data_IF_497344367211
#
_entry.id   IF_497344367211
#
_cell.length_a   1.000
_cell.length_b   1.000
_cell.length_c   1.000
_cell.angle_alpha   90.00
_cell.angle_beta   90.00
_cell.angle_gamma   90.00
#
_symmetry.space_group_name_H-M   'P 1'
#
loop_
_entity.id
_entity.type
_entity.pdbx_description
1 polymer ?
#
# COMPACT_ATOMS: atom_id res chain seq x y z
N UNK A 1 18.01 -59.40 58.10
CA UNK A 1 17.72 -58.20 57.77
C UNK A 1 17.87 -58.42 55.78
N UNK A 2 17.87 -58.96 54.97
CA UNK A 2 18.32 -59.18 53.65
C UNK A 2 17.58 -58.92 52.51
N UNK A 3 16.06 -59.25 52.88
CA UNK A 3 15.15 -59.52 51.81
C UNK A 3 14.34 -58.00 51.01
N UNK A 4 14.43 -56.97 52.88
CA UNK A 4 13.60 -55.55 52.09
C UNK A 4 14.64 -54.65 51.52
N UNK A 5 15.80 -54.70 51.98
CA UNK A 5 16.74 -54.03 51.32
C UNK A 5 17.44 -54.12 49.54
N UNK A 6 17.02 -55.46 49.39
CA UNK A 6 17.07 -56.20 47.93
C UNK A 6 16.00 -55.58 47.22
N UNK A 7 14.58 -55.41 47.43
CA UNK A 7 13.79 -54.85 47.09
C UNK A 7 13.74 -53.69 46.93
N UNK A 8 13.48 -52.90 47.79
CA UNK A 8 13.80 -51.57 47.94
C UNK A 8 15.16 -51.06 46.34
N UNK A 9 16.05 -51.75 46.53
CA UNK A 9 17.10 -51.51 45.64
C UNK A 9 16.72 -51.73 43.86
N UNK A 10 16.18 -52.85 44.03
CA UNK A 10 15.63 -52.96 42.64
C UNK A 10 14.13 -52.43 42.14
N UNK A 11 13.49 -51.99 42.62
CA UNK A 11 13.06 -50.78 42.43
C UNK A 11 13.53 -49.30 42.37
N UNK A 12 14.60 -49.11 43.12
CA UNK A 12 14.76 -48.09 42.85
C UNK A 12 15.51 -47.91 41.53
N UNK A 13 16.82 -48.84 41.03
CA UNK A 13 16.97 -48.93 39.88
C UNK A 13 16.24 -48.83 38.69
N UNK A 14 15.31 -49.53 38.72
CA UNK A 14 13.88 -49.65 37.84
C UNK A 14 13.66 -48.42 37.20
N UNK A 15 13.45 -47.61 38.61
CA UNK A 15 12.67 -46.20 38.24
C UNK A 15 13.77 -45.06 37.62
N UNK A 16 14.95 -45.55 38.14
CA UNK A 16 16.18 -44.63 37.40
C UNK A 16 16.29 -44.91 35.80
N UNK A 17 16.19 -46.46 35.53
CA UNK A 17 16.49 -46.83 34.76
C UNK A 17 15.09 -45.70 33.46
N UNK A 18 14.05 -46.28 34.00
CA UNK A 18 12.50 -45.35 33.53
C UNK A 18 13.03 -44.16 33.29
N UNK A 19 13.29 -43.31 34.54
CA UNK A 19 13.63 -41.86 34.17
C UNK A 19 14.77 -41.32 33.20
N UNK A 20 15.65 -41.95 33.07
CA UNK A 20 16.70 -41.83 31.75
C UNK A 20 16.55 -42.00 30.75
N UNK A 21 15.56 -43.09 30.35
CA UNK A 21 14.83 -43.32 29.04
C UNK A 21 13.79 -42.31 28.90
N UNK A 22 13.25 -41.77 30.04
CA UNK A 22 12.29 -40.54 29.78
C UNK A 22 12.88 -39.24 29.31
N UNK A 23 14.00 -39.06 30.24
CA UNK A 23 14.60 -37.91 29.70
C UNK A 23 15.46 -38.00 28.08
N UNK A 24 16.03 -38.89 27.91
CA UNK A 24 16.76 -39.71 26.69
C UNK A 24 15.86 -39.31 25.23
N UNK A 25 14.44 -40.06 25.58
CA UNK A 25 13.07 -39.67 24.77
C UNK A 25 12.97 -38.43 24.17
N UNK A 26 12.84 -37.88 25.51
CA UNK A 26 12.21 -36.08 25.63
C UNK A 26 13.48 -35.60 24.57
N UNK A 27 15.19 -35.70 24.58
CA UNK A 27 15.97 -35.18 24.33
C UNK A 27 15.96 -35.00 23.11
N UNK A 28 15.80 -36.51 22.38
CA UNK A 28 15.82 -37.18 20.81
C UNK A 28 14.70 -36.19 20.05
N UNK A 29 13.46 -36.07 21.01
CA UNK A 29 12.12 -35.28 20.53
C UNK A 29 12.44 -34.18 20.04
N UNK A 30 12.81 -32.83 21.33
CA UNK A 30 13.56 -31.96 21.11
C UNK A 30 14.39 -31.23 19.36
N UNK A 31 15.31 -32.37 19.90
CA UNK A 31 16.30 -32.41 18.50
C UNK A 31 15.71 -32.53 17.23
N UNK A 32 14.48 -33.86 17.02
CA UNK A 32 14.05 -33.35 16.20
C UNK A 32 13.27 -32.73 15.66
N UNK A 33 12.45 -32.03 16.68
CA UNK A 33 11.18 -30.58 16.04
C UNK A 33 12.40 -29.34 16.02
N UNK A 34 13.33 -29.49 16.80
CA UNK A 34 14.42 -28.59 16.00
C UNK A 34 14.79 -28.67 14.84
N UNK A 35 15.14 -29.66 14.29
CA UNK A 35 15.89 -29.92 13.28
C UNK A 35 14.47 -29.98 11.92
N UNK A 36 13.17 -30.13 12.20
CA UNK A 36 11.71 -29.82 11.47
C UNK A 36 12.00 -28.89 11.29
N UNK A 37 11.84 -27.67 12.07
CA UNK A 37 11.25 -26.07 12.14
C UNK A 37 12.66 -25.67 11.43
N UNK A 38 14.15 -26.03 11.33
CA UNK A 38 15.31 -25.24 11.29
C UNK A 38 14.85 -25.61 9.39
N UNK A 39 14.37 -26.92 8.79
CA UNK A 39 14.18 -27.19 7.43
C UNK A 39 13.19 -26.68 7.15
N UNK A 40 12.14 -26.64 7.90
CA UNK A 40 10.81 -25.26 7.54
C UNK A 40 11.25 -24.30 7.15
N UNK A 41 11.71 -23.73 8.07
CA UNK A 41 12.54 -21.76 7.78
C UNK A 41 13.24 -21.83 6.83
N UNK A 42 14.04 -22.83 6.37
CA UNK A 42 15.37 -22.83 5.24
C UNK A 42 14.12 -23.07 3.97
N UNK A 43 13.51 -23.80 3.68
CA UNK A 43 12.44 -24.41 2.63
C UNK A 43 11.88 -23.18 2.68
N UNK A 44 10.92 -22.47 3.20
CA UNK A 44 10.43 -20.79 2.85
C UNK A 44 11.19 -20.07 3.03
N UNK A 45 12.38 -20.02 3.30
CA UNK A 45 13.18 -19.06 3.14
C UNK A 45 13.54 -19.40 1.32
N UNK A 46 14.09 -20.51 0.75
CA UNK A 46 14.21 -20.79 -0.86
C UNK A 46 13.24 -20.29 -1.15
N UNK A 47 11.74 -20.69 -1.25
CA UNK A 47 10.18 -20.65 -1.56
C UNK A 47 10.30 -18.98 -1.65
N UNK A 48 10.47 -18.33 -1.09
CA UNK A 48 10.76 -16.30 -0.97
C UNK A 48 11.89 -16.08 -1.93
N UNK A 49 12.64 -16.42 -1.62
CA UNK A 49 13.66 -16.36 -2.88
C UNK A 49 13.42 -16.48 -3.98
N UNK A 50 12.95 -17.91 -4.07
CA UNK A 50 12.80 -18.42 -5.71
C UNK A 50 11.95 -17.64 -6.33
N UNK A 51 10.88 -17.60 -5.75
CA UNK A 51 9.24 -16.26 -5.63
C UNK A 51 10.13 -14.73 -6.27
N UNK A 52 10.49 -14.62 -5.53
CA UNK A 52 11.03 -12.90 -5.98
C UNK A 52 12.22 -13.47 -7.05
N UNK A 53 13.29 -14.09 -7.16
CA UNK A 53 13.88 -14.12 -8.66
C UNK A 53 13.17 -14.58 -9.78
N UNK A 54 12.79 -15.41 -9.59
CA UNK A 54 10.87 -15.52 -10.87
C UNK A 54 10.76 -14.17 -11.31
N UNK A 55 10.28 -13.58 -10.24
CA UNK A 55 9.21 -12.29 -10.43
C UNK A 55 10.58 -11.38 -11.07
N UNK A 56 11.36 -11.27 -10.40
CA UNK A 56 12.50 -10.30 -11.10
C UNK A 56 12.77 -10.80 -12.90
N UNK A 57 13.16 -11.98 -12.58
CA UNK A 57 13.33 -12.56 -14.20
C UNK A 57 12.48 -12.13 -14.97
N UNK A 58 10.60 -12.50 -14.79
CA UNK A 58 9.63 -11.79 -15.64
C UNK A 58 9.46 -10.42 -15.74
N UNK A 59 10.35 -9.82 -14.79
CA UNK A 59 10.10 -8.36 -15.28
C UNK A 59 11.36 -7.59 -15.87
N UNK A 60 12.41 -8.54 -16.25
CA UNK A 60 13.41 -8.17 -17.01
C UNK A 60 13.03 -9.08 -18.15
N UNK A 61 11.97 -9.69 -18.53
CA UNK A 61 11.49 -9.77 -20.20
C UNK A 61 10.29 -9.54 -20.41
N UNK A 62 9.95 -8.52 -19.73
CA UNK A 62 8.39 -7.79 -19.76
C UNK A 62 9.18 -5.88 -19.55
N UNK A 63 8.09 -5.31 -20.70
CA UNK A 63 7.94 -3.63 -20.13
C UNK A 63 8.56 -3.34 -19.31
N UNK A 64 8.73 -2.52 -18.89
CA UNK A 64 9.65 -1.85 -17.84
C UNK A 64 7.73 -1.08 -17.38
N UNK A 65 7.09 -0.38 -15.97
CA UNK A 65 6.01 0.07 -15.72
C UNK A 65 6.10 1.39 -16.24
N UNK A 66 6.95 2.06 -16.37
CA UNK A 66 7.08 3.46 -17.38
C UNK A 66 6.40 3.22 -18.37
N UNK A 67 7.18 2.33 -19.37
CA UNK A 67 6.55 1.77 -20.63
C UNK A 67 5.28 1.34 -20.65
N UNK A 68 4.82 0.33 -19.76
CA UNK A 68 3.72 -0.27 -19.74
C UNK A 68 2.62 1.00 -19.12
N UNK A 69 2.44 1.96 -18.47
CA UNK A 69 1.74 2.73 -17.92
C UNK A 69 1.49 3.92 -19.14
N UNK A 70 2.62 4.32 -20.31
CA UNK A 70 2.40 5.26 -21.22
C UNK A 70 1.46 4.64 -22.60
N UNK A 71 1.87 3.25 -22.76
CA UNK A 71 0.94 2.41 -23.28
C UNK A 71 -0.45 2.04 -23.57
N UNK A 72 -0.51 1.85 -21.72
CA UNK A 72 -1.79 2.02 -21.46
C UNK A 72 -2.44 3.07 -21.07
N UNK A 73 -1.87 4.13 -21.29
CA UNK A 73 -2.53 5.94 -21.09
C UNK A 73 -2.97 5.59 -22.54
N UNK A 74 -2.40 5.28 -24.04
CA UNK A 74 -2.54 5.32 -25.01
C UNK A 74 -4.14 4.66 -25.40
N UNK A 75 -3.78 3.14 -24.83
CA UNK A 75 -4.71 2.58 -24.92
C UNK A 75 -6.04 2.61 -24.69
N UNK A 76 -6.30 3.51 -23.33
CA UNK A 76 -7.96 4.49 -22.90
C UNK A 76 -7.73 5.47 -23.08
N UNK A 77 -7.57 6.20 -24.32
CA UNK A 77 -7.56 7.15 -25.18
C UNK A 77 -6.77 8.60 -24.62
N UNK A 78 -6.18 8.40 -23.64
CA UNK A 78 -5.35 9.88 -23.04
C UNK A 78 -4.23 10.02 -23.66
N UNK A 79 -3.82 10.98 -24.56
CA UNK A 79 -2.49 11.81 -24.40
C UNK A 79 -1.46 12.54 -23.75
N UNK A 80 -0.91 11.86 -23.78
CA UNK A 80 0.43 12.68 -22.77
C UNK A 80 1.98 13.04 -23.50
N UNK A 81 2.22 14.39 -22.64
CA UNK A 81 3.56 14.97 -22.64
C UNK A 81 4.11 14.57 -21.74
N UNK A 82 5.47 13.86 -21.97
CA UNK A 82 7.13 14.01 -21.18
C UNK A 82 7.53 15.10 -20.68
N UNK A 83 7.60 15.09 -19.48
CA UNK A 83 8.48 16.62 -18.62
C UNK A 83 9.74 16.63 -19.31
N UNK A 84 10.55 17.79 -19.66
CA UNK A 84 11.77 18.20 -20.05
C UNK A 84 12.84 18.82 -18.67
N UNK A 85 14.10 18.06 -19.41
CA UNK A 85 15.00 18.51 -17.83
C UNK A 85 14.71 17.77 -16.93
N UNK A 86 16.14 17.68 -16.18
CA UNK A 86 16.99 16.88 -15.03
C UNK A 86 16.12 16.52 -14.22
N UNK A 87 14.85 17.59 -13.59
CA UNK A 87 14.20 17.46 -12.41
C UNK A 87 12.82 17.08 -13.15
N UNK A 88 12.47 17.00 -14.17
CA UNK A 88 11.06 16.85 -14.44
C UNK A 88 10.96 14.97 -15.96
N UNK A 89 12.15 14.77 -15.77
CA UNK A 89 12.40 13.51 -16.62
C UNK A 89 11.59 12.10 -16.57
N UNK A 90 11.34 11.98 -14.50
CA UNK A 90 9.90 11.00 -14.41
C UNK A 90 8.52 11.50 -14.71
N UNK A 91 8.61 12.57 -15.15
CA UNK A 91 6.93 12.97 -15.16
C UNK A 91 6.17 12.83 -16.01
N UNK A 92 5.17 12.81 -16.44
CA UNK A 92 4.31 12.42 -17.57
C UNK A 92 2.98 12.90 -17.03
N UNK A 93 2.55 14.29 -18.03
CA UNK A 93 1.03 14.75 -18.44
C UNK A 93 0.70 14.88 -19.16
N UNK A 94 -0.81 14.64 -18.34
CA UNK A 94 -1.99 13.62 -19.03
C UNK A 94 -3.34 14.43 -19.01
N UNK A 95 -4.29 14.19 -19.98
CA UNK A 95 -6.06 14.67 -19.39
C UNK A 95 -6.50 13.36 -19.32
N UNK A 96 -7.28 13.49 -18.57
CA UNK A 96 -8.65 12.54 -17.96
C UNK A 96 -10.20 12.65 -17.96
N UNK A 97 -10.55 12.94 -18.53
CA UNK A 97 -12.35 13.27 -18.67
C UNK A 97 -12.74 15.08 -18.30
N UNK A 98 -11.60 15.98 -19.05
CA UNK A 98 -11.76 16.73 -18.86
C UNK A 98 -10.15 17.51 -17.67
N UNK A 99 -10.13 16.53 -16.91
CA UNK A 99 -9.06 16.81 -15.61
C UNK A 99 -7.50 16.43 -16.12
N UNK A 100 -6.65 17.71 -15.82
CA UNK A 100 -5.04 17.53 -16.00
C UNK A 100 -4.26 16.96 -14.89
N UNK A 101 -3.65 15.29 -15.04
CA UNK A 101 -3.09 14.53 -14.08
C UNK A 101 -1.43 14.87 -14.53
N UNK A 102 -0.85 14.67 -13.71
CA UNK A 102 0.80 14.37 -13.66
C UNK A 102 1.16 12.78 -13.44
N UNK A 103 1.87 11.97 -13.82
CA UNK A 103 2.55 11.06 -13.13
C UNK A 103 4.01 11.01 -12.85
N UNK A 104 4.50 10.38 -12.12
CA UNK A 104 5.93 9.87 -12.47
C UNK A 104 5.93 8.21 -12.13
N UNK A 105 6.90 7.83 -12.84
CA UNK A 105 7.12 6.19 -13.03
C UNK A 105 8.44 6.36 -13.37
N UNK A 106 9.12 5.00 -13.22
CA UNK A 106 10.66 3.89 -13.49
C UNK A 106 10.10 3.06 -13.59
N UNK A 107 10.77 2.67 -15.06
CA UNK A 107 10.73 1.33 -15.56
C UNK A 107 12.03 0.25 -14.66
N UNK A 108 12.18 0.78 -14.02
CA UNK A 108 12.80 -0.36 -12.67
C UNK A 108 12.03 -0.14 -10.90
N UNK A 109 11.00 0.37 -11.09
CA UNK A 109 9.82 0.75 -9.98
C UNK A 109 8.64 -0.70 -10.61
N UNK A 110 7.50 -0.14 -9.61
CA UNK A 110 6.79 -1.22 -9.39
C UNK A 110 5.45 -0.67 -9.74
N UNK A 111 5.17 0.86 -9.02
CA UNK A 111 4.45 1.90 -8.91
C UNK A 111 4.45 3.28 -9.80
N UNK A 112 3.21 3.60 -9.83
CA UNK A 112 3.07 4.60 -11.06
C UNK A 112 2.22 5.67 -9.32
N UNK A 113 3.10 6.89 -9.42
CA UNK A 113 2.27 7.98 -8.38
C UNK A 113 1.33 8.76 -9.14
N UNK A 114 0.50 9.11 -8.95
CA UNK A 114 -0.45 10.18 -9.61
C UNK A 114 -1.04 11.22 -8.83
N UNK A 115 -1.00 12.47 -9.33
CA UNK A 115 -1.44 13.55 -9.08
C UNK A 115 -2.31 14.39 -9.68
N UNK A 116 -3.70 14.85 -9.22
CA UNK A 116 -4.52 15.52 -9.52
C UNK A 116 -4.43 16.84 -9.01
N UNK A 117 -3.73 18.12 -9.97
CA UNK A 117 -2.91 19.41 -9.02
C UNK A 117 -4.37 20.41 -9.21
N UNK A 118 -4.51 21.07 -7.88
CA UNK A 118 -5.56 22.81 -8.25
C UNK A 118 -6.80 22.05 -8.95
N UNK A 119 -7.95 21.14 -8.65
CA UNK A 119 -9.05 20.99 -8.63
C UNK A 119 -9.61 21.80 -8.06
N UNK A 120 -9.35 22.46 -7.10
CA UNK A 120 -10.09 23.05 -5.59
C UNK A 120 -9.61 24.52 -5.38
N UNK A 121 -9.80 25.11 -4.83
CA UNK A 121 -9.33 26.23 -4.24
C UNK A 121 -10.35 26.87 -3.30
N UNK A 122 -9.61 27.65 -2.38
CA UNK A 122 -10.85 28.34 -1.64
C UNK A 122 -9.87 29.99 -1.11
N UNK A 123 -10.31 30.79 -0.06
CA UNK A 123 -9.44 32.05 -0.33
C UNK A 123 -9.22 31.76 1.22
N UNK A 124 -7.98 32.03 1.41
CA UNK A 124 -7.18 31.69 2.97
C UNK A 124 -7.66 32.50 4.07
N UNK A 125 -8.10 33.83 3.62
CA UNK A 125 -9.16 35.00 4.31
C UNK A 125 -10.45 34.80 4.97
N UNK A 126 -10.82 33.65 4.04
CA UNK A 126 -12.35 32.88 3.88
C UNK A 126 -12.37 32.05 5.15
N UNK A 127 -11.93 32.29 6.29
CA UNK A 127 -11.63 31.04 7.92
C UNK A 127 -13.02 30.33 7.30
N UNK A 128 -14.08 30.67 7.46
CA UNK A 128 -15.10 29.78 7.90
C UNK A 128 -15.14 28.92 6.68
N UNK A 129 -15.09 29.00 5.29
CA UNK A 129 -14.89 28.32 4.28
C UNK A 129 -13.91 26.92 4.40
N UNK A 130 -12.65 28.17 4.57
CA UNK A 130 -11.12 27.10 4.88
C UNK A 130 -11.62 26.24 5.94
N UNK A 131 -11.84 26.70 6.94
CA UNK A 131 -12.01 25.33 8.16
C UNK A 131 -13.69 24.38 7.97
N UNK A 132 -14.28 24.45 7.13
CA UNK A 132 -14.99 23.46 6.32
C UNK A 132 -14.61 22.84 4.94
N UNK A 133 -13.36 23.32 4.33
CA UNK A 133 -13.14 22.63 3.55
C UNK A 133 -11.40 21.39 4.35
N UNK A 134 -10.86 22.28 5.35
CA UNK A 134 -10.13 20.72 6.45
C UNK A 134 -10.99 19.77 6.77
N UNK A 135 -11.97 20.31 7.32
CA UNK A 135 -12.87 18.79 7.66
C UNK A 135 -13.56 18.25 6.79
N UNK A 136 -13.92 18.73 5.75
CA UNK A 136 -14.41 17.89 4.68
C UNK A 136 -13.22 17.29 3.53
N UNK A 137 -12.07 17.48 3.65
CA UNK A 137 -10.81 16.87 3.55
C UNK A 137 -10.26 15.31 4.32
N UNK A 138 -10.50 15.93 5.32
CA UNK A 138 -10.54 14.72 6.36
C UNK A 138 -10.95 13.72 6.43
N UNK A 139 -12.64 14.24 6.22
CA UNK A 139 -13.32 13.09 6.01
C UNK A 139 -13.42 12.05 4.79
N UNK A 140 -12.84 12.78 3.53
CA UNK A 140 -12.48 12.50 2.62
C UNK A 140 -11.60 11.64 2.67
N UNK A 141 -10.18 11.49 3.42
CA UNK A 141 -9.16 10.86 3.65
C UNK A 141 -9.75 9.65 4.36
N UNK A 142 -10.70 9.61 5.22
CA UNK A 142 -11.24 8.33 5.93
C UNK A 142 -12.11 7.70 4.85
N UNK A 143 -12.54 7.99 4.13
CA UNK A 143 -13.79 7.13 3.51
C UNK A 143 -13.27 6.94 1.88
N UNK A 144 -12.03 7.23 1.37
CA UNK A 144 -11.78 7.38 0.15
C UNK A 144 -10.06 6.84 -0.09
N UNK A 145 -9.92 6.01 -0.90
CA UNK A 145 -8.53 5.31 -1.47
C UNK A 145 -7.74 6.61 -1.71
N UNK A 146 -7.83 7.71 -2.53
CA UNK A 146 -6.84 8.56 -3.11
C UNK A 146 -7.32 9.77 -1.83
N UNK A 147 -5.62 10.00 -1.64
CA UNK A 147 -5.29 11.18 -0.61
C UNK A 147 -5.79 12.76 -0.72
N UNK A 148 -6.56 13.45 -0.40
CA UNK A 148 -6.59 14.61 -0.99
C UNK A 148 -5.85 15.27 0.34
N UNK A 149 -5.01 16.95 -0.14
CA UNK A 149 -4.33 17.53 0.68
C UNK A 149 -4.68 19.18 -0.07
N UNK A 150 -3.77 20.12 0.90
CA UNK A 150 -4.57 21.26 0.37
C UNK A 150 -3.19 22.15 0.32
N UNK A 151 -2.31 23.07 -0.43
CA UNK A 151 -1.08 23.68 -0.01
C UNK A 151 -1.73 25.41 0.22
N UNK A 152 -0.60 26.48 0.45
CA UNK A 152 -1.65 27.51 0.67
C UNK A 152 0.28 27.88 -0.89
N UNK A 153 -1.02 29.12 -1.75
CA UNK A 153 0.13 29.58 -2.85
C UNK A 153 1.36 30.59 -2.09
N UNK A 154 2.17 31.04 -3.02
CA UNK A 154 3.17 31.55 -2.44
C UNK A 154 2.80 33.04 -1.93
N UNK A 155 1.65 33.74 -2.76
CA UNK A 155 1.07 34.65 -2.00
C UNK A 155 0.70 34.82 -0.88
N UNK A 156 -0.22 33.64 -0.19
CA UNK A 156 -0.88 33.26 0.91
C UNK A 156 -1.78 33.78 0.86
N UNK A 157 -2.86 33.93 -0.12
CA UNK A 157 -4.11 34.17 -0.64
C UNK A 157 -4.89 33.22 -0.58
N UNK A 158 -4.70 32.30 -1.09
CA UNK A 158 -5.26 30.91 -1.40
C UNK A 158 -4.93 29.79 -0.84
N UNK A 159 -5.80 29.15 -0.82
CA UNK A 159 -5.58 27.31 -0.24
C UNK A 159 -6.13 26.77 -1.67
N UNK A 160 -5.05 26.07 -2.74
CA UNK A 160 -5.20 24.76 -3.89
C UNK A 160 -5.56 23.63 -2.70
N UNK A 161 -5.90 22.84 -3.75
CA UNK A 161 -6.71 21.36 -3.36
C UNK A 161 -6.29 20.79 -4.04
N UNK A 162 -5.32 19.40 -4.10
CA UNK A 162 -4.60 18.00 -4.65
C UNK A 162 -5.18 17.02 -4.11
N UNK A 163 -5.35 16.31 -5.24
CA UNK A 163 -5.69 14.89 -5.04
C UNK A 163 -4.19 13.94 -5.49
N UNK A 164 -3.71 12.94 -4.80
CA UNK A 164 -2.90 12.11 -4.88
C UNK A 164 -3.03 10.37 -4.73
N UNK A 165 -2.06 9.48 -5.27
CA UNK A 165 -2.25 8.15 -5.10
C UNK A 165 -1.18 7.42 -5.47
N UNK A 166 -0.53 6.24 -4.80
CA UNK A 166 0.48 5.21 -5.60
C UNK A 166 -0.52 4.44 -5.81
N UNK A 167 -0.66 3.75 -7.17
CA UNK A 167 -0.81 2.25 -7.65
C UNK A 167 0.47 1.19 -8.20
N UNK A 168 0.56 0.28 -8.00
CA UNK A 168 0.66 -0.67 -8.50
C UNK A 168 0.62 -1.17 -9.96
N UNK A 169 1.65 -1.36 -10.43
CA UNK A 169 1.43 -0.88 -12.38
C UNK A 169 2.24 -1.62 -12.84
N UNK A 170 1.69 -3.17 -12.82
CA UNK A 170 2.99 -4.50 -12.93
C UNK A 170 1.95 -5.17 -14.64
N UNK A 171 2.90 -5.58 -15.23
CA UNK A 171 1.99 -6.50 -16.06
C UNK A 171 0.83 -8.15 -15.71
N UNK A 172 1.10 -8.26 -14.55
CA UNK A 172 0.49 -9.31 -13.93
C UNK A 172 -0.89 -8.98 -13.66
N UNK A 173 -1.21 -7.51 -13.80
CA UNK A 173 -2.66 -7.19 -13.80
C UNK A 173 -3.53 -7.39 -14.70
N UNK A 174 -4.57 -8.29 -15.01
CA UNK A 174 -5.29 -9.22 -16.10
C UNK A 174 -5.63 -7.97 -17.09
N UNK A 175 -6.31 -6.65 -16.51
CA UNK A 175 -6.80 -5.82 -17.72
C UNK A 175 -6.31 -4.49 -17.16
N UNK A 176 -5.00 -4.08 -17.25
CA UNK A 176 -4.48 -2.88 -16.96
C UNK A 176 -5.17 -1.53 -17.69
N UNK A 177 -6.20 -1.53 -18.65
CA UNK A 177 -6.80 -0.54 -19.04
C UNK A 177 -7.85 -0.43 -18.41
N UNK A 178 -8.71 -0.98 -17.93
CA UNK A 178 -10.08 -0.77 -17.13
C UNK A 178 -9.44 -0.29 -15.64
N UNK A 179 -8.17 -1.50 -15.02
CA UNK A 179 -7.66 -1.11 -14.16
C UNK A 179 -7.19 0.85 -13.80
N UNK A 180 -6.52 0.97 -14.44
CA UNK A 180 -6.18 2.37 -14.79
C UNK A 180 -7.51 3.42 -14.77
N UNK A 181 -8.69 2.92 -15.56
CA UNK A 181 -9.53 3.94 -15.12
C UNK A 181 -10.27 3.89 -14.27
N UNK A 182 -10.47 2.93 -13.88
CA UNK A 182 -11.05 2.91 -12.19
C UNK A 182 -9.59 3.72 -11.04
N UNK A 183 -8.85 3.12 -10.84
CA UNK A 183 -7.80 4.17 -10.48
C UNK A 183 -7.95 5.96 -10.72
N UNK A 184 -8.23 6.26 -12.00
CA UNK A 184 -8.58 7.59 -12.39
C UNK A 184 -9.66 8.11 -11.73
N UNK A 185 -10.49 6.99 -11.74
CA UNK A 185 -11.69 7.61 -11.34
C UNK A 185 -12.20 7.55 -9.63
N UNK A 186 -11.39 7.26 -9.31
CA UNK A 186 -11.13 7.11 -7.84
C UNK A 186 -11.42 8.70 -7.42
N UNK A 187 -9.96 9.73 -8.21
CA UNK A 187 -9.44 11.16 -7.86
C UNK A 187 -11.18 11.74 -7.55
N UNK A 188 -12.22 11.82 -8.96
CA UNK A 188 -13.54 12.07 -9.12
C UNK A 188 -14.48 11.82 -8.21
N UNK A 189 -14.07 10.72 -7.89
CA UNK A 189 -14.85 10.62 -6.41
C UNK A 189 -14.72 11.30 -5.14
N UNK A 190 -13.27 11.00 -4.78
CA UNK A 190 -12.94 12.42 -3.75
C UNK A 190 -13.59 13.32 -3.76
N UNK A 191 -12.85 14.60 -4.88
CA UNK A 191 -13.60 15.76 -5.25
C UNK A 191 -15.21 15.33 -5.37
N UNK A 192 -15.83 14.96 -5.61
CA UNK A 192 -17.85 14.86 -5.41
C UNK A 192 -17.23 14.54 -3.96
N UNK A 193 -16.76 13.38 -3.14
CA UNK A 193 -16.99 13.72 -1.79
C UNK A 193 -16.82 14.46 -1.33
N UNK A 194 -15.76 15.81 -1.66
CA UNK A 194 -15.53 16.95 -0.59
C UNK A 194 -16.16 17.80 -0.98
N UNK A 195 -16.63 18.31 -2.52
CA UNK A 195 -17.77 19.29 -2.59
C UNK A 195 -19.03 19.11 -1.54
N UNK A 196 -19.07 17.37 -1.94
CA UNK A 196 -20.97 17.25 -1.01
C UNK A 196 -20.40 17.23 0.29
N UNK A 197 -19.62 17.15 1.43
CA UNK A 197 -19.46 17.56 2.39
C UNK A 197 -19.29 19.02 3.16
N UNK A 198 -18.97 20.11 1.88
CA UNK A 198 -18.58 21.17 2.18
C UNK A 198 -20.24 21.82 1.58
N UNK A 199 -20.65 21.20 1.00
CA UNK A 199 -22.32 21.58 1.78
C UNK A 199 -23.11 21.26 2.54
N UNK A 200 -22.98 20.11 2.61
CA UNK A 200 -23.59 19.46 4.38
C UNK A 200 -23.24 20.20 5.31
N UNK A 201 -21.85 21.09 5.33
CA UNK A 201 -21.45 21.39 6.77
C UNK A 201 -22.14 23.28 6.68
N UNK A 202 -22.20 23.95 5.38
CA UNK A 202 -22.67 25.30 5.10
C UNK A 202 -24.19 24.88 5.48
N UNK A 203 -24.76 24.30 5.00
CA UNK A 203 -25.95 23.79 5.75
C UNK A 203 -26.90 23.59 7.41
N UNK A 204 -25.53 22.56 7.19
CA UNK A 204 -25.46 22.68 9.08
C UNK A 204 -25.60 23.93 9.73
N UNK A 205 -24.45 24.53 9.45
CA UNK A 205 -24.46 25.53 9.69
C UNK A 205 -25.25 26.96 9.98
N UNK A 206 -25.72 27.00 8.89
CA UNK A 206 -27.21 28.12 8.54
C UNK A 206 -28.35 27.68 9.36
N UNK A 207 -28.28 25.96 9.82
CA UNK A 207 -29.34 25.71 10.41
C UNK A 207 -29.71 25.86 12.39
N UNK A 208 -27.96 25.99 12.57
CA UNK A 208 -27.97 26.46 14.01
C UNK A 208 -28.36 27.88 14.39
N UNK A 209 -27.61 28.89 13.12
CA UNK A 209 -27.89 30.36 13.46
C UNK A 209 -29.07 30.90 13.01
N UNK A 210 -29.86 29.66 12.33
CA UNK A 210 -31.58 30.29 12.67
C UNK A 210 -32.73 29.93 13.42
#
# INVERSE_FOLDING_TARGET
MGALGFFFAVVACTIIIKLSNWWDNRKEEKETQRMITQNQDAVARQIINDTFENSKNAMEQTKGTRDLFLETLLKIGCQYELGEGEEDDDKIYFAYQGENFTASASNDGWYVHLWDTHWGHVELYDVDEFSRLRKAINESNLNNSVTTVYTIDEAGSNVDVHSKTVILFIPQIPDLENYLRLELNEFFRAHQFVGSQMVKLREREESIKS
#
